data_IF_469821263101
#
_entry.id   IF_469821263101
#
_cell.length_a   1.000
_cell.length_b   1.000
_cell.length_c   1.000
_cell.angle_alpha   90.00
_cell.angle_beta   90.00
_cell.angle_gamma   90.00
#
_symmetry.space_group_name_H-M   'P 1'
#
loop_
_entity.id
_entity.type
_entity.pdbx_description
1 polymer ?
#
# COMPACT_ATOMS: atom_id res chain seq x y z
N UNK A 1 24.83 -11.93 -12.43
CA UNK A 1 23.77 -12.51 -11.90
C UNK A 1 23.04 -13.26 -13.37
N UNK A 2 23.16 -11.91 -14.66
CA UNK A 2 22.04 -12.52 -15.81
C UNK A 2 22.85 -13.08 -16.67
N UNK A 3 24.20 -13.93 -16.35
CA UNK A 3 25.11 -14.89 -17.24
C UNK A 3 24.75 -15.65 -17.55
N UNK A 4 24.11 -16.81 -18.26
CA UNK A 4 23.29 -18.24 -18.39
C UNK A 4 24.66 -19.22 -17.69
N UNK A 5 23.92 -19.85 -16.98
CA UNK A 5 24.94 -21.39 -16.58
C UNK A 5 25.86 -22.30 -16.94
N UNK A 6 25.52 -22.39 -18.37
CA UNK A 6 26.60 -22.66 -19.16
C UNK A 6 27.56 -22.32 -19.13
N UNK A 7 27.81 -20.53 -18.73
CA UNK A 7 28.85 -19.74 -18.99
C UNK A 7 29.78 -19.65 -17.46
N UNK A 8 29.46 -20.03 -16.43
CA UNK A 8 29.37 -19.64 -15.12
C UNK A 8 28.71 -18.71 -14.70
N UNK A 9 27.45 -18.29 -15.12
CA UNK A 9 26.82 -17.53 -14.65
C UNK A 9 25.47 -18.35 -13.15
N UNK A 10 25.13 -17.33 -12.73
CA UNK A 10 23.83 -17.87 -12.07
C UNK A 10 22.36 -17.92 -12.75
N UNK A 11 22.25 -17.80 -13.68
CA UNK A 11 21.08 -18.08 -14.75
C UNK A 11 19.75 -17.23 -14.35
N UNK A 12 19.99 -15.79 -13.41
CA UNK A 12 18.62 -15.07 -13.18
C UNK A 12 18.47 -13.75 -14.64
N UNK A 13 17.14 -14.05 -14.75
CA UNK A 13 16.26 -12.37 -15.92
C UNK A 13 16.62 -11.89 -14.67
N UNK A 14 16.52 -10.75 -15.48
CA UNK A 14 16.46 -9.03 -14.65
C UNK A 14 15.30 -9.08 -15.37
N UNK A 15 14.53 -8.35 -13.97
CA UNK A 15 13.41 -7.63 -14.80
C UNK A 15 13.17 -6.71 -15.69
N UNK A 16 12.12 -6.33 -16.44
CA UNK A 16 11.79 -5.56 -17.67
C UNK A 16 11.43 -3.93 -16.98
N UNK A 17 10.38 -4.17 -15.90
CA UNK A 17 9.57 -3.25 -15.45
C UNK A 17 9.82 -2.60 -14.31
N UNK A 18 11.05 -3.50 -13.24
CA UNK A 18 11.90 -2.89 -12.38
C UNK A 18 13.34 -3.64 -12.51
N UNK A 19 14.51 -2.90 -12.99
CA UNK A 19 15.60 -3.42 -13.18
C UNK A 19 16.22 -3.80 -12.01
N UNK A 20 16.09 -3.73 -10.64
CA UNK A 20 16.64 -4.06 -9.51
C UNK A 20 16.19 -5.04 -9.05
N UNK A 21 14.76 -5.95 -9.92
CA UNK A 21 14.51 -7.25 -9.85
C UNK A 21 15.35 -8.98 -10.31
N UNK A 22 15.25 -9.24 -9.99
CA UNK A 22 16.15 -10.85 -10.86
C UNK A 22 15.09 -12.03 -10.26
N UNK A 23 14.80 -12.93 -11.41
CA UNK A 23 14.11 -14.31 -11.25
C UNK A 23 15.10 -14.97 -11.64
N UNK A 24 15.65 -16.30 -11.02
CA UNK A 24 15.95 -17.97 -11.85
C UNK A 24 14.70 -18.45 -12.14
N UNK A 25 14.31 -18.78 -13.38
CA UNK A 25 12.92 -19.98 -13.45
C UNK A 25 13.53 -21.20 -13.23
N UNK A 26 14.56 -21.85 -13.51
CA UNK A 26 15.12 -23.11 -12.99
C UNK A 26 14.61 -23.57 -11.52
N UNK A 27 15.90 -22.27 -10.33
CA UNK A 27 15.68 -22.61 -9.38
C UNK A 27 14.27 -21.83 -8.60
N UNK A 28 13.59 -21.36 -9.20
CA UNK A 28 12.68 -20.24 -8.61
C UNK A 28 13.22 -18.90 -7.77
N UNK A 29 14.23 -18.67 -7.39
CA UNK A 29 15.13 -18.06 -6.71
C UNK A 29 14.22 -16.39 -7.31
N UNK A 30 14.07 -15.37 -6.35
CA UNK A 30 13.70 -14.18 -6.30
C UNK A 30 14.93 -13.31 -5.56
N UNK A 31 14.86 -12.24 -6.21
CA UNK A 31 16.24 -11.54 -5.77
C UNK A 31 15.68 -10.00 -6.00
N UNK A 32 15.67 -8.86 -5.31
CA UNK A 32 15.69 -7.53 -5.03
C UNK A 32 16.81 -7.51 -4.76
N UNK A 33 17.13 -6.07 -5.18
CA UNK A 33 18.50 -5.35 -5.04
C UNK A 33 18.72 -3.64 -5.05
N UNK A 34 18.83 -3.25 -4.13
CA UNK A 34 18.71 -1.40 -3.80
C UNK A 34 20.45 -1.42 -3.61
N UNK A 35 21.14 -0.60 -4.91
CA UNK A 35 21.77 -0.14 -4.31
C UNK A 35 23.49 -1.48 -3.87
N UNK A 36 23.34 -1.69 -2.88
CA UNK A 36 24.31 -2.45 -2.15
C UNK A 36 23.46 -3.88 -0.82
N UNK A 37 22.24 -3.34 -0.83
CA UNK A 37 21.37 -3.67 0.06
C UNK A 37 20.70 -5.08 -1.17
N UNK A 38 20.56 -6.67 -0.78
CA UNK A 38 19.96 -7.47 -1.36
C UNK A 38 19.10 -8.46 -0.53
N UNK A 39 17.85 -8.58 -0.76
CA UNK A 39 17.04 -8.91 -0.41
C UNK A 39 16.88 -10.59 -1.31
N UNK A 40 16.86 -11.67 -0.84
CA UNK A 40 16.50 -12.95 -1.62
C UNK A 40 15.63 -14.05 -0.94
N UNK A 41 14.83 -14.34 -1.62
CA UNK A 41 13.92 -15.61 -1.83
C UNK A 41 14.07 -16.73 -2.69
N UNK A 42 14.02 -17.68 -1.79
CA UNK A 42 14.32 -19.21 -2.45
C UNK A 42 14.37 -20.42 -1.73
N UNK A 43 14.52 -21.57 -2.15
CA UNK A 43 15.01 -22.40 -0.88
C UNK A 43 16.21 -22.68 -0.27
N UNK A 44 16.37 -23.55 1.18
CA UNK A 44 17.71 -22.96 1.89
C UNK A 44 18.82 -23.36 0.97
N UNK A 45 18.77 -24.18 0.35
CA UNK A 45 20.22 -24.70 -0.31
C UNK A 45 20.45 -23.81 -1.43
N UNK A 46 19.69 -23.58 -2.50
CA UNK A 46 19.91 -22.09 -3.46
C UNK A 46 20.06 -20.75 -3.27
N UNK A 47 19.78 -20.72 -1.76
CA UNK A 47 19.98 -19.27 -1.07
C UNK A 47 21.18 -19.30 -0.69
N UNK A 48 21.83 -20.44 0.21
CA UNK A 48 22.91 -21.28 0.06
C UNK A 48 24.12 -20.48 -0.66
N UNK A 49 23.70 -21.19 -1.91
CA UNK A 49 24.56 -20.88 -3.40
C UNK A 49 24.82 -19.92 -3.68
N UNK A 50 24.13 -19.04 -3.61
CA UNK A 50 23.37 -17.69 -4.60
C UNK A 50 24.65 -16.89 -3.03
N UNK A 51 24.22 -16.77 -1.83
CA UNK A 51 24.88 -16.53 -0.84
C UNK A 51 26.86 -16.50 -1.09
N UNK A 52 26.89 -17.87 -1.13
CA UNK A 52 28.40 -18.06 -1.28
C UNK A 52 29.01 -17.44 -2.05
N UNK A 53 28.54 -17.51 -3.76
CA UNK A 53 28.95 -16.71 -4.88
C UNK A 53 29.37 -15.37 -4.67
N UNK A 54 27.94 -14.63 -3.90
CA UNK A 54 27.88 -13.40 -4.26
C UNK A 54 29.17 -12.65 -2.74
N UNK A 55 29.73 -13.41 -1.85
CA UNK A 55 30.74 -13.61 -0.88
C UNK A 55 31.94 -13.41 -1.32
N UNK A 56 32.52 -14.57 -2.39
CA UNK A 56 33.22 -15.17 -3.17
C UNK A 56 33.44 -14.10 -4.07
N UNK A 57 33.02 -13.36 -4.61
CA UNK A 57 33.34 -11.94 -5.24
C UNK A 57 33.27 -10.68 -4.73
N UNK A 58 32.69 -10.66 -3.97
CA UNK A 58 32.68 -8.91 -3.36
C UNK A 58 32.64 -9.09 -2.24
N UNK A 59 33.31 -9.77 -1.21
CA UNK A 59 33.54 -9.82 0.11
C UNK A 59 32.70 -9.08 1.32
N UNK A 60 31.44 -10.19 1.04
CA UNK A 60 30.10 -9.57 2.59
C UNK A 60 30.59 -9.35 3.81
N UNK A 61 29.87 -8.44 4.27
CA UNK A 61 30.33 -8.46 6.11
C UNK A 61 29.29 -9.49 6.66
N UNK A 62 28.53 -9.76 6.57
CA UNK A 62 27.37 -10.49 6.91
C UNK A 62 26.13 -10.55 5.78
N UNK A 63 25.72 -12.06 5.74
CA UNK A 63 24.58 -12.00 5.55
C UNK A 63 23.08 -12.98 6.55
N UNK A 64 21.93 -12.93 6.10
CA UNK A 64 21.07 -13.36 7.68
C UNK A 64 20.28 -14.01 6.66
N UNK A 65 19.40 -15.59 7.35
CA UNK A 65 18.39 -15.97 7.02
C UNK A 65 17.32 -15.79 7.93
N UNK A 66 16.00 -15.25 7.53
CA UNK A 66 14.72 -14.50 8.31
C UNK A 66 14.54 -15.99 8.47
N UNK A 67 14.05 -16.38 10.19
CA UNK A 67 13.65 -17.48 10.62
C UNK A 67 13.17 -16.89 11.82
N UNK A 68 11.98 -17.93 12.84
CA UNK A 68 10.96 -17.45 13.71
C UNK A 68 11.66 -16.56 14.71
N UNK A 69 13.11 -16.60 15.27
CA UNK A 69 13.45 -16.13 16.02
C UNK A 69 14.56 -14.71 15.75
N UNK A 70 15.01 -14.81 14.43
CA UNK A 70 15.61 -13.75 13.90
C UNK A 70 15.42 -13.26 12.67
N UNK A 71 14.60 -12.03 12.94
CA UNK A 71 14.02 -11.28 12.11
C UNK A 71 15.16 -10.44 11.03
N UNK A 72 14.70 -10.17 10.25
CA UNK A 72 15.83 -9.74 9.00
C UNK A 72 15.03 -8.04 8.29
N UNK A 73 16.33 -7.28 8.40
CA UNK A 73 16.28 -5.61 7.98
C UNK A 73 16.50 -5.15 6.44
N UNK A 74 15.75 -5.11 5.44
CA UNK A 74 15.97 -4.50 4.33
C UNK A 74 15.08 -3.04 4.70
N UNK A 75 15.78 -2.40 3.85
CA UNK A 75 15.77 -0.81 3.42
C UNK A 75 14.41 -0.02 4.34
N UNK A 76 14.94 -0.11 5.93
CA UNK A 76 14.47 -0.08 6.81
C UNK A 76 12.86 -0.84 7.58
N UNK A 77 12.78 -1.95 7.07
CA UNK A 77 11.59 -2.81 7.19
C UNK A 77 12.38 -3.73 7.61
N UNK A 78 11.73 -4.37 8.56
CA UNK A 78 11.94 -5.07 9.40
C UNK A 78 10.53 -6.39 8.90
N UNK A 79 11.57 -7.49 8.39
CA UNK A 79 10.41 -8.90 8.15
C UNK A 79 10.60 -9.69 9.12
N UNK A 80 9.33 -10.34 9.34
CA UNK A 80 9.49 -11.60 10.80
C UNK A 80 8.87 -12.76 10.06
N UNK A 81 8.62 -13.87 10.43
CA UNK A 81 7.91 -15.00 9.99
C UNK A 81 7.74 -15.45 11.84
N UNK A 82 6.42 -15.99 11.43
CA UNK A 82 5.55 -16.61 13.17
C UNK A 82 4.84 -17.67 12.62
N UNK A 83 5.26 -18.93 13.07
CA UNK A 83 4.15 -19.99 12.96
C UNK A 83 2.89 -19.33 14.14
N UNK A 84 1.61 -19.59 13.03
CA UNK A 84 0.36 -19.44 13.94
C UNK A 84 -0.41 -20.62 13.62
N UNK A 85 -0.75 -21.74 14.41
CA UNK A 85 -1.26 -23.01 14.32
C UNK A 85 -0.83 -23.60 13.13
N UNK A 86 0.09 -24.06 12.97
CA UNK A 86 0.73 -24.57 11.41
C UNK A 86 1.16 -23.79 10.33
N UNK A 87 0.69 -22.64 10.31
CA UNK A 87 0.99 -21.64 9.07
C UNK A 87 2.10 -20.82 9.01
N UNK A 88 3.02 -20.78 8.61
CA UNK A 88 3.92 -19.19 8.65
C UNK A 88 3.19 -17.92 8.38
N UNK A 89 3.40 -17.05 8.80
CA UNK A 89 3.33 -15.90 9.15
C UNK A 89 3.88 -14.75 8.47
N UNK A 90 4.36 -14.45 7.69
CA UNK A 90 5.53 -12.94 7.27
C UNK A 90 4.55 -11.72 7.86
N UNK A 91 5.42 -10.89 8.28
CA UNK A 91 5.13 -9.95 8.62
C UNK A 91 6.23 -8.42 8.37
N UNK A 92 5.62 -6.92 8.02
CA UNK A 92 6.58 -6.35 7.69
C UNK A 92 6.30 -5.07 8.59
N UNK A 93 7.28 -4.79 9.32
CA UNK A 93 7.18 -3.19 10.33
C UNK A 93 8.16 -2.37 10.07
N UNK A 94 8.00 -0.95 10.71
CA UNK A 94 9.18 -0.08 11.44
C UNK A 94 9.05 0.48 12.66
N UNK A 95 8.66 -0.74 13.22
CA UNK A 95 8.28 -0.45 14.74
C UNK A 95 9.75 0.26 15.58
N UNK A 96 10.81 0.28 15.00
CA UNK A 96 12.01 0.64 16.11
C UNK A 96 12.24 1.91 15.13
N UNK A 97 11.95 2.35 13.61
CA UNK A 97 12.12 3.58 13.31
C UNK A 97 11.13 4.42 13.55
N UNK A 98 10.02 3.74 14.00
CA UNK A 98 9.05 5.16 14.20
C UNK A 98 8.88 5.39 15.70
N UNK A 99 9.41 4.28 16.27
CA UNK A 99 9.63 4.63 17.81
C UNK A 99 11.06 5.47 18.00
N UNK A 100 11.64 5.43 17.46
CA UNK A 100 13.15 5.98 17.22
C UNK A 100 13.04 8.27 16.91
N UNK A 101 11.86 7.84 15.74
CA UNK A 101 11.24 9.22 14.81
C UNK A 101 10.90 10.01 16.08
N UNK A 102 9.61 9.35 16.95
CA UNK A 102 9.18 9.68 18.04
C UNK A 102 9.99 10.46 18.96
N UNK A 103 11.51 10.26 19.61
CA UNK A 103 11.98 10.68 20.30
C UNK A 103 12.45 11.91 19.40
N UNK A 104 13.16 11.81 18.26
CA UNK A 104 13.70 12.60 17.35
C UNK A 104 13.04 14.01 17.73
N UNK A 105 11.58 14.01 17.35
CA UNK A 105 10.30 14.55 17.85
C UNK A 105 10.10 15.28 18.63
N UNK A 106 11.12 14.77 19.84
CA UNK A 106 11.03 15.50 21.25
C UNK A 106 9.83 15.05 21.88
N UNK A 107 9.20 13.98 21.20
CA UNK A 107 7.01 13.87 21.72
C UNK A 107 7.50 11.84 22.60
N UNK A 108 8.16 11.45 22.73
CA UNK A 108 8.97 10.35 23.94
C UNK A 108 7.62 10.01 24.56
N UNK A 109 7.11 11.14 25.54
CA UNK A 109 5.79 11.37 26.28
C UNK A 109 4.90 11.63 25.67
N UNK A 110 4.43 11.55 24.44
CA UNK A 110 3.28 11.93 23.56
C UNK A 110 2.11 10.70 24.34
N UNK A 111 0.86 11.72 24.77
CA UNK A 111 0.19 10.53 25.23
C UNK A 111 -0.62 10.38 23.84
N UNK A 112 -0.46 8.31 23.86
CA UNK A 112 -1.33 8.03 22.67
C UNK A 112 -3.14 8.52 22.49
N UNK A 113 -3.33 8.18 21.22
CA UNK A 113 -5.02 8.65 20.33
C UNK A 113 -5.19 7.41 19.81
N UNK A 114 -6.20 7.38 19.63
CA UNK A 114 -7.13 6.05 18.94
C UNK A 114 -7.44 6.57 17.81
N UNK A 115 -7.58 7.98 17.10
CA UNK A 115 -7.81 8.13 16.02
C UNK A 115 -6.35 9.35 15.12
N UNK A 116 -6.00 9.09 14.26
CA UNK A 116 -4.81 10.72 13.59
C UNK A 116 -5.51 11.69 13.23
N UNK A 117 -6.54 11.45 13.24
CA UNK A 117 -7.57 12.68 12.55
C UNK A 117 -9.24 12.19 12.30
N UNK A 118 -9.93 12.44 13.43
CA UNK A 118 -11.29 12.16 13.62
C UNK A 118 -12.19 12.80 13.38
N UNK A 119 -11.68 14.50 12.73
CA UNK A 119 -12.64 15.52 12.21
C UNK A 119 -11.66 15.90 11.01
N UNK A 120 -12.41 16.30 9.63
CA UNK A 120 -11.77 17.34 8.66
C UNK A 120 -11.28 18.77 9.16
N UNK A 121 -12.56 19.13 9.94
CA UNK A 121 -12.06 20.41 10.64
C UNK A 121 -11.09 21.07 11.62
N UNK A 122 -10.50 19.66 11.93
CA UNK A 122 -9.09 20.07 12.69
C UNK A 122 -7.89 20.21 11.98
N UNK A 123 -7.79 20.02 11.04
CA UNK A 123 -6.88 21.17 9.97
C UNK A 123 -6.85 22.63 10.22
N UNK A 124 -8.19 22.80 9.98
CA UNK A 124 -8.41 24.27 10.20
C UNK A 124 -9.10 24.91 11.83
N UNK A 125 -9.03 24.34 12.64
CA UNK A 125 -9.05 24.64 13.89
C UNK A 125 -8.58 25.68 14.63
N UNK A 126 -7.10 26.16 14.29
CA UNK A 126 -6.39 27.04 14.46
C UNK A 126 -6.05 27.95 12.95
N UNK A 127 -6.32 29.14 12.57
CA UNK A 127 -6.16 29.39 11.64
C UNK A 127 -4.74 30.84 11.41
N UNK A 128 -4.30 30.59 12.67
CA UNK A 128 -2.56 31.54 13.02
C UNK A 128 -1.60 30.84 12.12
N UNK A 129 -1.16 31.87 11.57
CA UNK A 129 -0.01 31.18 11.24
C UNK A 129 1.18 31.04 12.04
N UNK A 130 2.59 30.04 11.52
CA UNK A 130 2.98 29.40 11.94
C UNK A 130 4.18 30.23 11.86
N UNK A 131 5.73 30.73 12.66
CA UNK A 131 6.89 30.94 12.73
C UNK A 131 7.79 30.44 11.22
N UNK A 132 9.00 30.43 10.75
CA UNK A 132 9.19 29.98 10.10
C UNK A 132 10.32 28.59 10.61
N UNK A 133 11.02 28.45 11.22
CA UNK A 133 10.90 27.45 12.19
C UNK A 133 9.79 26.39 12.51
N UNK A 134 8.66 26.93 12.99
CA UNK A 134 7.98 25.74 12.75
C UNK A 134 7.42 25.59 11.35
N UNK A 135 7.45 26.58 10.33
CA UNK A 135 6.93 25.98 8.78
C UNK A 135 8.33 24.72 8.76
N UNK A 136 9.17 24.82 9.15
CA UNK A 136 10.63 24.52 8.43
C UNK A 136 10.37 22.67 9.39
N UNK A 137 9.93 23.21 10.66
CA UNK A 137 9.58 21.35 11.46
C UNK A 137 8.26 20.74 10.91
N UNK A 138 7.38 21.52 9.80
CA UNK A 138 6.05 20.65 9.60
C UNK A 138 7.03 20.01 7.95
N UNK A 139 7.14 21.04 7.73
CA UNK A 139 8.23 20.23 6.27
C UNK A 139 9.31 19.27 6.60
N UNK A 140 9.51 19.19 7.61
CA UNK A 140 10.66 17.99 7.50
C UNK A 140 9.63 16.64 8.21
N UNK A 141 8.59 17.21 9.26
CA UNK A 141 8.43 16.13 10.00
C UNK A 141 6.90 15.14 9.06
N UNK A 142 6.31 16.09 8.48
CA UNK A 142 5.43 15.22 7.17
C UNK A 142 6.06 14.70 5.84
N UNK A 143 7.42 14.88 5.86
CA UNK A 143 8.20 14.10 5.00
C UNK A 143 8.44 13.02 5.62
N UNK A 144 8.82 12.93 6.76
CA UNK A 144 9.27 11.45 7.81
C UNK A 144 8.27 10.61 7.64
N UNK A 145 7.20 11.35 8.06
CA UNK A 145 5.47 10.35 7.86
C UNK A 145 5.18 9.85 6.45
N UNK A 146 5.29 10.97 5.72
CA UNK A 146 5.22 10.62 4.12
C UNK A 146 5.47 9.25 3.96
N UNK A 147 7.02 9.09 4.30
CA UNK A 147 7.86 7.82 4.57
C UNK A 147 7.12 6.15 4.53
N UNK A 148 6.70 6.99 6.24
CA UNK A 148 6.69 5.62 6.51
C UNK A 148 4.69 5.43 5.87
N UNK A 149 3.73 6.43 6.52
CA UNK A 149 2.50 5.82 5.20
C UNK A 149 2.93 5.24 4.33
N UNK A 150 3.75 5.31 3.31
CA UNK A 150 4.06 5.02 1.98
C UNK A 150 4.94 3.46 2.07
N UNK A 151 4.99 2.98 3.43
CA UNK A 151 6.14 1.60 2.87
C UNK A 151 5.48 1.04 4.00
N UNK A 152 5.10 1.32 5.52
CA UNK A 152 4.05 0.59 6.57
C UNK A 152 3.51 0.62 7.05
N UNK A 153 2.73 1.79 6.80
CA UNK A 153 1.76 2.56 7.47
C UNK A 153 0.41 2.67 6.77
N UNK A 154 -0.17 2.25 6.38
CA UNK A 154 -1.49 2.81 5.17
C UNK A 154 -2.35 3.14 5.97
N UNK A 155 -2.82 2.80 7.16
CA UNK A 155 -3.41 3.37 8.02
C UNK A 155 -3.75 5.01 8.57
N UNK A 156 -2.28 5.60 7.99
CA UNK A 156 -1.87 7.26 8.41
C UNK A 156 -2.04 7.38 6.77
N UNK A 157 -1.75 6.77 5.57
CA UNK A 157 -1.84 7.62 4.48
C UNK A 157 -2.95 8.73 3.87
N UNK A 158 -4.09 8.61 4.66
CA UNK A 158 -4.92 9.70 3.88
C UNK A 158 -4.38 10.71 5.10
N UNK A 159 -4.32 11.06 5.98
CA UNK A 159 -4.15 11.82 7.16
C UNK A 159 -2.58 12.77 6.78
N UNK A 160 -2.38 12.00 6.67
CA UNK A 160 -0.67 12.60 5.66
C UNK A 160 -0.63 13.02 4.24
N UNK A 161 -1.42 12.85 3.71
CA UNK A 161 -1.58 13.09 2.48
C UNK A 161 -2.54 14.03 2.99
N UNK A 162 -3.61 14.65 3.73
CA UNK A 162 -4.38 15.86 4.27
C UNK A 162 -3.24 17.29 4.65
N UNK A 163 -2.75 16.08 5.45
CA UNK A 163 -1.57 17.71 5.89
C UNK A 163 -0.24 17.95 5.23
N UNK A 164 -0.19 16.93 4.05
CA UNK A 164 1.00 17.40 3.10
C UNK A 164 0.01 18.65 1.87
N UNK A 165 -0.58 18.91 2.31
CA UNK A 165 -1.61 19.80 0.89
C UNK A 165 -1.79 20.80 1.70
N UNK A 166 -1.13 21.41 3.06
CA UNK A 166 -1.65 22.65 4.01
C UNK A 166 0.00 23.14 3.86
N UNK A 167 1.09 22.42 2.98
CA UNK A 167 2.71 22.98 3.67
C UNK A 167 3.21 24.00 2.83
N UNK A 168 2.33 24.45 1.77
CA UNK A 168 2.39 25.81 1.43
C UNK A 168 1.86 27.28 2.30
N UNK A 169 1.02 26.98 2.78
CA UNK A 169 0.83 27.92 3.90
C UNK A 169 0.24 27.54 5.27
N UNK A 170 0.94 26.34 6.22
CA UNK A 170 0.52 25.81 7.22
C UNK A 170 0.28 26.93 8.56
N UNK A 171 -0.71 26.04 9.48
CA UNK A 171 -1.35 26.85 10.43
C UNK A 171 -0.96 26.15 11.59
N UNK A 172 -1.29 26.72 12.56
CA UNK A 172 -1.70 26.16 14.27
C UNK A 172 -2.21 24.95 14.22
N UNK A 173 -3.20 25.06 13.39
CA UNK A 173 -4.32 23.94 13.32
C UNK A 173 -3.28 22.79 12.10
N UNK A 174 -2.57 22.83 11.60
CA UNK A 174 -1.30 22.06 11.06
C UNK A 174 -0.56 21.53 12.01
N UNK A 175 0.35 21.95 12.79
CA UNK A 175 0.77 21.80 13.82
C UNK A 175 0.29 20.24 14.66
N UNK A 176 -0.76 20.82 14.84
CA UNK A 176 -1.93 20.28 15.96
C UNK A 176 -2.02 18.70 15.24
N UNK A 177 -2.73 18.77 14.13
CA UNK A 177 -2.80 17.46 12.84
C UNK A 177 -1.75 16.89 12.73
N UNK A 178 -0.79 17.26 12.48
CA UNK A 178 0.90 16.35 12.82
C UNK A 178 1.38 16.06 14.31
N UNK A 179 1.26 17.02 15.11
CA UNK A 179 1.21 15.98 16.57
C UNK A 179 0.20 14.78 16.81
N UNK A 180 -1.03 14.99 16.41
CA UNK A 180 -2.07 14.01 16.73
C UNK A 180 -1.88 12.44 15.69
N UNK A 181 -1.16 12.65 14.49
CA UNK A 181 -0.80 11.65 13.67
C UNK A 181 0.33 11.24 14.76
N UNK A 182 1.63 12.13 14.93
CA UNK A 182 2.58 11.50 16.01
C UNK A 182 1.99 9.95 17.56
N UNK A 183 0.57 11.10 17.67
CA UNK A 183 0.36 10.27 18.97
C UNK A 183 -0.24 9.16 18.37
N UNK A 184 -0.96 8.95 17.67
CA UNK A 184 -1.65 7.76 16.97
C UNK A 184 -0.88 6.88 16.35
N UNK A 185 0.80 7.25 16.41
CA UNK A 185 1.45 5.97 15.68
C UNK A 185 2.33 5.65 17.17
N UNK A 186 2.58 6.55 17.77
CA UNK A 186 2.85 6.09 19.61
C UNK A 186 1.96 5.12 20.20
N UNK A 187 0.24 5.45 19.94
CA UNK A 187 -0.67 4.50 20.05
C UNK A 187 -0.78 2.86 19.68
N UNK A 188 0.47 2.56 18.34
CA UNK A 188 -0.03 2.08 17.17
C UNK A 188 1.45 1.17 16.55
N UNK A 189 2.01 1.32 17.69
CA UNK A 189 3.96 0.61 17.04
C UNK A 189 3.56 -0.48 16.92
N UNK A 190 3.13 -1.47 17.69
CA UNK A 190 3.09 -2.98 16.94
C UNK A 190 2.10 -2.91 15.81
N UNK A 191 1.77 -1.92 15.33
CA UNK A 191 0.61 -1.91 14.07
C UNK A 191 1.89 -3.03 12.04
N UNK A 192 1.55 -4.03 12.34
CA UNK A 192 2.52 -4.14 10.91
C UNK A 192 1.54 -5.51 9.79
N UNK A 193 2.00 -5.01 8.86
CA UNK A 193 1.31 -5.59 7.28
C UNK A 193 1.83 -7.20 7.85
N UNK A 194 0.93 -7.97 7.42
CA UNK A 194 0.68 -9.59 7.72
C UNK A 194 0.11 -10.14 6.42
N UNK A 195 0.62 -11.64 5.95
CA UNK A 195 0.28 -12.15 5.14
C UNK A 195 0.72 -14.02 5.61
N UNK A 196 -0.35 -14.59 5.12
CA UNK A 196 -0.26 -16.10 5.51
C UNK A 196 0.71 -16.42 4.43
N UNK A 197 1.47 -17.53 4.84
CA UNK A 197 2.58 -18.19 3.41
C UNK A 197 1.44 -19.37 3.28
N UNK A 198 1.51 -19.19 2.13
CA UNK A 198 0.09 -20.17 1.25
C UNK A 198 0.54 -20.17 -0.26
N UNK A 199 0.14 -21.32 -0.80
CA UNK A 199 0.21 -22.17 -2.24
C UNK A 199 -0.22 -21.04 -3.12
N UNK A 200 0.22 -20.26 -3.69
CA UNK A 200 0.07 -19.00 -5.15
C UNK A 200 -0.76 -17.98 -4.62
N UNK A 201 -1.30 -16.95 -4.79
CA UNK A 201 -1.25 -15.76 -4.99
C UNK A 201 -2.98 -15.30 -4.83
N UNK A 202 -3.32 -14.68 -3.76
CA UNK A 202 -5.16 -14.26 -4.00
C UNK A 202 -4.69 -12.41 -4.04
N UNK A 203 -4.92 -11.91 -4.89
CA UNK A 203 -4.97 -10.37 -5.46
C UNK A 203 -6.63 -9.82 -4.82
N UNK A 204 -6.36 -8.99 -3.98
CA UNK A 204 -7.68 -8.21 -3.94
C UNK A 204 -7.35 -6.53 -4.21
N UNK A 205 -8.21 -6.23 -4.96
CA UNK A 205 -7.78 -4.64 -5.06
C UNK A 205 -9.08 -3.41 -5.07
N UNK A 206 -9.24 -2.67 -4.15
CA UNK A 206 -9.96 -2.10 -3.37
C UNK A 206 -10.10 -0.43 -4.53
N UNK A 207 -10.90 0.22 -4.46
CA UNK A 207 -10.60 1.54 -5.01
C UNK A 207 -12.27 2.27 -4.48
N UNK A 208 -11.92 3.36 -4.31
CA UNK A 208 -12.92 4.31 -3.36
C UNK A 208 -12.68 5.98 -3.93
N UNK A 209 -13.71 6.93 -3.85
CA UNK A 209 -13.75 8.38 -4.10
C UNK A 209 -14.16 8.96 -3.27
N UNK A 210 -13.68 9.73 -2.25
CA UNK A 210 -14.63 10.92 -1.60
C UNK A 210 -14.48 11.73 -2.41
N UNK A 211 -16.00 12.00 -3.29
CA UNK A 211 -16.40 13.38 -3.69
C UNK A 211 -16.71 14.07 -3.18
N UNK A 212 -15.94 15.32 -3.50
CA UNK A 212 -15.46 16.55 -3.24
C UNK A 212 -15.54 16.74 -1.82
N UNK A 213 -15.72 15.93 -0.74
CA UNK A 213 -16.00 15.77 0.86
C UNK A 213 -14.98 16.34 1.53
N UNK A 214 -13.90 17.37 1.01
CA UNK A 214 -13.49 18.21 2.13
C UNK A 214 -13.21 19.71 1.13
N UNK A 215 -13.92 20.23 0.79
CA UNK A 215 -14.06 21.70 0.12
C UNK A 215 -13.28 22.60 0.88
N UNK A 216 -13.09 22.86 1.81
CA UNK A 216 -11.98 23.75 2.60
C UNK A 216 -10.53 23.66 2.09
N UNK A 217 -10.45 22.50 2.10
CA UNK A 217 -8.79 22.12 2.08
C UNK A 217 -8.24 21.79 0.50
N UNK A 218 -9.14 20.51 -0.38
CA UNK A 218 -9.47 20.28 -1.51
C UNK A 218 -9.92 20.82 -2.78
N UNK A 219 -10.79 22.40 -1.79
CA UNK A 219 -11.97 22.98 -3.19
C UNK A 219 -12.85 21.64 -3.78
N UNK A 220 -13.26 21.70 -4.83
CA UNK A 220 -13.88 20.84 -5.53
C UNK A 220 -13.45 19.58 -5.86
N UNK A 221 -11.83 19.42 -5.40
CA UNK A 221 -11.30 17.94 -5.73
C UNK A 221 -11.79 17.03 -5.16
N UNK A 222 -11.98 15.39 -5.88
CA UNK A 222 -11.77 14.67 -4.85
C UNK A 222 -10.87 13.60 -4.31
N UNK A 223 -10.71 13.01 -3.51
CA UNK A 223 -9.49 11.98 -3.09
C UNK A 223 -9.65 10.58 -4.03
N UNK A 224 -9.03 10.19 -4.19
CA UNK A 224 -9.14 8.96 -4.61
C UNK A 224 -8.04 7.96 -3.57
N UNK A 225 -8.71 7.11 -3.48
CA UNK A 225 -8.02 5.61 -2.40
C UNK A 225 -8.14 4.36 -3.53
N UNK A 226 -7.05 4.12 -2.84
CA UNK A 226 -6.50 2.67 -3.42
C UNK A 226 -5.81 1.46 -2.34
N UNK A 227 -6.19 0.32 -2.64
CA UNK A 227 -5.50 -0.37 -1.80
C UNK A 227 -5.33 -1.76 -2.56
N UNK A 228 -4.13 -2.60 -2.90
CA UNK A 228 -3.82 -3.62 -3.20
C UNK A 228 -3.37 -4.82 -2.49
N UNK A 229 -3.93 -5.83 -2.49
CA UNK A 229 -3.38 -6.63 -1.20
C UNK A 229 -3.05 -8.07 -2.26
N UNK A 230 -1.78 -8.59 -1.57
CA UNK A 230 -1.10 -10.19 -1.69
C UNK A 230 -1.57 -10.82 -1.10
N UNK A 231 -2.12 -11.76 -0.80
CA UNK A 231 -2.80 -12.88 0.66
C UNK A 231 -3.21 -12.03 1.40
N UNK A 232 -3.71 -11.32 1.11
CA UNK A 232 -4.29 -10.16 2.49
C UNK A 232 -3.38 -9.44 2.77
N UNK A 233 -2.11 -9.27 2.61
CA UNK A 233 -1.08 -7.92 2.59
C UNK A 233 -1.23 -6.92 1.85
N UNK A 234 -1.39 -5.74 2.71
CA UNK A 234 -1.39 -4.59 1.11
C UNK A 234 0.15 -4.71 0.88
N UNK A 235 0.43 -4.57 -0.52
CA UNK A 235 1.47 -4.38 -1.28
C UNK A 235 1.71 -2.95 -1.45
N UNK A 236 0.51 -2.22 -1.99
CA UNK A 236 0.43 -0.88 -2.52
C UNK A 236 -0.92 0.06 -1.80
N UNK A 237 -0.69 0.74 -1.32
CA UNK A 237 -1.82 2.36 -0.94
C UNK A 237 -1.84 3.28 -1.49
N UNK A 238 -2.43 3.86 -2.04
CA UNK A 238 -2.61 5.15 -2.20
C UNK A 238 -3.72 6.43 -1.56
N UNK A 239 -3.49 7.31 -1.13
CA UNK A 239 -4.59 7.83 -0.73
C UNK A 239 -4.06 9.63 -1.70
N UNK A 240 -5.16 9.72 -2.89
CA UNK A 240 -4.52 11.12 -3.86
C UNK A 240 -5.75 12.33 -4.46
N UNK A 241 -4.95 13.48 -3.81
CA UNK A 241 -6.19 14.87 -4.60
C UNK A 241 -6.30 14.56 -5.93
N UNK A 242 -7.40 13.71 -6.51
CA UNK A 242 -7.66 14.48 -8.24
C UNK A 242 -7.62 15.30 -8.43
N UNK A 243 -6.49 15.19 -9.99
CA UNK A 243 -6.29 16.64 -10.63
C UNK A 243 -7.31 17.45 -10.69
N UNK A 244 -8.32 17.14 -11.25
CA UNK A 244 -9.51 17.67 -11.90
C UNK A 244 -10.47 17.32 -10.83
N UNK A 245 -11.64 18.66 -11.06
CA UNK A 245 -12.79 18.54 -10.10
C UNK A 245 -13.97 17.56 -10.83
N UNK A 246 -14.24 16.70 -10.57
CA UNK A 246 -15.59 15.18 -11.00
C UNK A 246 -16.64 15.84 -11.14
N UNK A 247 -17.50 16.17 -11.98
CA UNK A 247 -18.85 16.42 -12.39
C UNK A 247 -19.89 15.55 -11.06
N UNK A 248 -19.58 14.59 -10.96
CA UNK A 248 -20.46 13.78 -10.35
C UNK A 248 -20.01 12.86 -9.42
N UNK A 249 -20.51 12.12 -8.70
CA UNK A 249 -19.98 11.15 -7.69
C UNK A 249 -19.13 9.71 -8.53
N UNK A 250 -20.12 9.59 -9.12
CA UNK A 250 -19.64 8.16 -10.49
C UNK A 250 -19.37 8.94 -11.18
N UNK A 251 -18.28 9.99 -11.89
CA UNK A 251 -17.64 10.40 -12.78
C UNK A 251 -15.79 10.78 -11.43
N UNK A 252 -15.97 10.92 -10.19
CA UNK A 252 -15.25 10.93 -9.02
C UNK A 252 -14.51 8.96 -9.07
N UNK A 253 -15.81 8.31 -9.12
CA UNK A 253 -15.57 6.27 -8.86
C UNK A 253 -15.14 5.67 -10.14
N UNK A 254 -14.96 6.60 -11.21
CA UNK A 254 -14.86 6.14 -12.46
C UNK A 254 -13.47 6.19 -12.58
N UNK A 255 -13.24 7.70 -11.78
CA UNK A 255 -11.46 7.93 -12.28
C UNK A 255 -10.37 7.59 -11.17
N UNK A 256 -11.18 7.01 -10.10
CA UNK A 256 -10.45 6.18 -8.99
C UNK A 256 -10.25 4.75 -9.28
N UNK A 257 -11.46 3.99 -10.08
CA UNK A 257 -11.41 2.90 -10.73
C UNK A 257 -10.02 2.72 -11.43
N UNK A 258 -10.10 3.46 -12.50
CA UNK A 258 -9.43 3.64 -13.63
C UNK A 258 -7.69 3.52 -13.25
N UNK A 259 -7.50 4.64 -12.08
CA UNK A 259 -5.96 4.81 -11.63
C UNK A 259 -5.62 3.43 -10.50
N UNK A 260 -6.76 2.86 -10.28
CA UNK A 260 -6.61 1.66 -9.43
C UNK A 260 -5.89 0.31 -10.13
N UNK A 261 -6.35 0.10 -11.33
CA UNK A 261 -6.36 -0.46 -12.61
C UNK A 261 -4.83 -0.58 -13.29
N UNK A 262 -4.40 0.74 -13.26
CA UNK A 262 -3.44 1.45 -13.87
C UNK A 262 -1.96 0.73 -12.84
N UNK A 263 -2.44 1.17 -11.67
CA UNK A 263 -1.56 0.63 -10.19
C UNK A 263 -1.17 -0.76 -10.52
N UNK A 264 -2.43 -1.94 -10.18
CA UNK A 264 -2.66 -3.06 -10.64
C UNK A 264 -1.77 -3.36 -11.95
N UNK A 265 -2.21 -3.01 -13.40
CA UNK A 265 -1.34 -3.64 -13.98
C UNK A 265 0.24 -3.63 -13.80
N UNK A 266 0.80 -2.25 -13.59
CA UNK A 266 2.09 -1.95 -13.18
C UNK A 266 2.85 -3.64 -12.62
N UNK A 267 2.14 -3.56 -10.97
CA UNK A 267 2.38 -4.65 -10.24
C UNK A 267 2.60 -6.02 -10.83
N UNK A 268 1.19 -6.48 -11.85
CA UNK A 268 0.76 -8.01 -12.32
C UNK A 268 2.21 -7.95 -13.05
N UNK A 269 2.71 -7.19 -13.60
CA UNK A 269 3.75 -7.17 -15.10
C UNK A 269 4.93 -7.49 -14.52
N UNK A 270 5.41 -6.78 -13.15
CA UNK A 270 6.50 -7.15 -11.87
C UNK A 270 6.43 -8.87 -11.65
N UNK A 271 5.15 -8.82 -11.22
CA UNK A 271 4.63 -10.48 -10.96
C UNK A 271 5.03 -11.14 -11.61
N UNK A 272 4.58 -11.27 -13.07
CA UNK A 272 4.52 -12.03 -14.07
C UNK A 272 6.20 -12.22 -14.26
N UNK A 273 7.05 -11.11 -14.34
CA UNK A 273 8.66 -11.43 -14.43
C UNK A 273 9.13 -11.59 -13.36
N UNK A 274 8.55 -11.79 -12.23
CA UNK A 274 9.25 -12.50 -11.21
C UNK A 274 8.55 -14.09 -10.75
N UNK A 275 8.20 -15.02 -11.87
CA UNK A 275 6.89 -15.99 -12.07
C UNK A 275 6.43 -16.34 -11.05
N UNK A 276 5.81 -15.47 -10.93
CA UNK A 276 4.39 -14.99 -9.88
C UNK A 276 3.33 -15.55 -11.10
N UNK A 277 2.45 -16.20 -11.44
CA UNK A 277 1.11 -16.70 -11.74
C UNK A 277 -0.02 -15.26 -11.50
N UNK A 278 -0.42 -14.60 -12.48
CA UNK A 278 -1.46 -13.87 -12.31
C UNK A 278 -2.92 -14.40 -12.86
N UNK A 279 -3.94 -14.42 -11.94
CA UNK A 279 -5.39 -15.00 -12.04
C UNK A 279 -5.95 -13.78 -12.63
N UNK A 280 -6.62 -13.63 -13.93
CA UNK A 280 -7.72 -12.83 -14.88
C UNK A 280 -8.75 -13.76 -14.85
N UNK A 281 -10.18 -12.74 -14.50
CA UNK A 281 -9.82 -11.21 -14.50
C UNK A 281 -9.54 -10.73 -12.93
N UNK A 282 -8.95 -9.75 -13.12
CA UNK A 282 -8.61 -8.75 -11.88
C UNK A 282 -9.77 -8.38 -11.29
N UNK A 283 -10.15 -8.88 -9.57
CA UNK A 283 -11.58 -8.76 -9.31
C UNK A 283 -11.11 -7.24 -8.41
N UNK A 284 -11.87 -6.07 -8.70
CA UNK A 284 -11.55 -4.71 -7.80
C UNK A 284 -13.02 -4.48 -6.96
N UNK A 285 -13.02 -4.17 -5.84
CA UNK A 285 -13.58 -4.17 -4.85
C UNK A 285 -14.60 -2.29 -5.09
N UNK A 286 -15.32 -2.39 -4.91
CA UNK A 286 -15.94 -0.96 -4.35
C UNK A 286 -17.57 -0.81 -4.40
N UNK A 287 -17.32 0.01 -3.60
CA UNK A 287 -19.40 -0.27 -2.80
C UNK A 287 -19.85 1.01 -3.27
N UNK A 288 -19.58 1.24 -3.88
CA UNK A 288 -20.86 2.45 -5.24
C UNK A 288 -21.38 1.61 -5.97
N UNK A 289 -22.81 1.27 -6.48
CA UNK A 289 -23.72 0.48 -7.04
C UNK A 289 -23.26 1.36 -8.40
N UNK A 290 -23.23 2.63 -8.97
CA UNK A 290 -23.29 3.13 -9.72
C UNK A 290 -21.84 3.30 -10.74
N UNK A 291 -20.99 3.03 -10.09
CA UNK A 291 -19.81 2.61 -10.48
C UNK A 291 -19.53 0.42 -11.39
N UNK A 292 -20.22 -0.01 -10.16
CA UNK A 292 -20.36 -1.36 -10.60
C UNK A 292 -21.17 -1.24 -11.23
N UNK A 293 -22.32 -0.97 -11.83
CA UNK A 293 -23.11 -0.64 -12.81
C UNK A 293 -22.48 -0.18 -14.43
N UNK A 294 -22.08 1.15 -14.17
CA UNK A 294 -21.05 1.34 -15.41
C UNK A 294 -20.33 0.36 -15.97
N UNK A 295 -19.35 -0.39 -14.91
CA UNK A 295 -18.66 -1.29 -15.31
C UNK A 295 -19.14 -2.38 -16.09
N UNK A 296 -20.29 -2.30 -16.08
CA UNK A 296 -21.12 -3.88 -16.44
C UNK A 296 -22.13 -3.51 -18.29
N UNK A 297 -22.39 -2.30 -17.63
CA UNK A 297 -23.07 -1.92 -19.13
C UNK A 297 -21.99 -2.03 -20.28
N UNK A 298 -22.93 -2.49 -21.35
CA UNK A 298 -22.03 -2.68 -22.98
C UNK A 298 -22.26 -1.55 -23.29
N UNK A 299 -23.48 -0.41 -23.37
CA UNK A 299 -24.12 0.37 -24.46
C UNK A 299 -23.70 1.61 -23.03
N UNK A 300 -23.52 2.78 -23.66
CA UNK A 300 -22.76 3.89 -23.33
C UNK A 300 -24.73 4.37 -23.51
N UNK A 301 -25.69 3.92 -22.67
CA UNK A 301 -26.91 4.78 -23.15
C UNK A 301 -27.16 5.90 -22.14
N UNK A 302 -27.03 6.98 -22.34
CA UNK A 302 -27.78 8.16 -22.48
C UNK A 302 -27.75 9.44 -21.21
N UNK A 303 -26.93 9.14 -20.15
CA UNK A 303 -27.16 9.85 -18.92
C UNK A 303 -25.59 10.33 -18.71
N UNK A 304 -24.64 9.84 -18.98
CA UNK A 304 -23.13 10.33 -18.95
C UNK A 304 -22.44 10.96 -20.31
N UNK A 305 -23.23 10.99 -21.27
CA UNK A 305 -22.88 11.16 -22.61
C UNK A 305 -22.23 12.57 -22.34
N UNK A 306 -20.65 12.31 -23.07
CA UNK A 306 -19.87 13.81 -22.71
C UNK A 306 -19.23 13.96 -21.38
N UNK A 307 -18.84 12.65 -20.30
CA UNK A 307 -18.18 12.76 -19.34
C UNK A 307 -17.12 11.62 -19.72
N UNK A 308 -16.71 11.08 -20.73
CA UNK A 308 -15.93 10.04 -20.95
C UNK A 308 -14.75 10.66 -21.79
N UNK A 309 -13.29 10.24 -21.19
CA UNK A 309 -11.93 10.04 -21.47
C UNK A 309 -11.89 9.35 -22.13
N UNK A 310 -10.85 9.13 -23.05
CA UNK A 310 -9.76 8.06 -23.31
C UNK A 310 -9.92 6.81 -22.55
N UNK A 311 -9.48 7.64 -21.07
CA UNK A 311 -9.34 6.50 -20.04
C UNK A 311 -10.54 5.26 -19.69
N UNK A 312 -12.06 5.94 -19.83
CA UNK A 312 -12.70 5.28 -19.46
C UNK A 312 -12.84 4.27 -20.89
N UNK A 313 -12.60 4.40 -22.06
CA UNK A 313 -12.70 3.18 -23.15
C UNK A 313 -11.80 2.32 -22.84
N UNK A 314 -10.55 2.48 -22.46
CA UNK A 314 -9.24 1.67 -22.35
C UNK A 314 -9.47 1.12 -20.84
N UNK A 315 -10.54 1.57 -19.82
CA UNK A 315 -10.76 0.59 -18.90
C UNK A 315 -11.74 -0.72 -19.06
N UNK A 316 -12.95 -0.02 -19.66
CA UNK A 316 -14.09 -1.24 -20.85
C UNK A 316 -13.33 -1.88 -21.84
N UNK A 317 -12.32 -1.20 -22.57
CA UNK A 317 -11.50 -2.69 -23.39
C UNK A 317 -11.09 -3.83 -22.60
N UNK A 318 -9.87 -3.47 -21.00
CA UNK A 318 -9.59 -3.87 -20.52
C UNK A 318 -10.57 -5.23 -19.68
N UNK A 319 -12.07 -4.64 -19.10
CA UNK A 319 -13.41 -5.35 -19.04
C UNK A 319 -13.61 -6.58 -20.10
N UNK A 320 -13.80 -5.73 -21.23
CA UNK A 320 -14.13 -6.45 -22.33
C UNK A 320 -13.38 -8.11 -22.90
N UNK A 321 -12.38 -7.35 -23.07
CA UNK A 321 -11.20 -8.54 -22.74
C UNK A 321 -11.04 -9.66 -21.29
N UNK A 322 -11.67 -9.64 -20.50
CA UNK A 322 -11.89 -10.09 -19.18
C UNK A 322 -10.77 -9.99 -18.48
N UNK A 323 -9.90 -8.90 -18.59
CA UNK A 323 -8.35 -8.85 -17.72
C UNK A 323 -9.06 -7.87 -16.51
N UNK A 324 -10.26 -7.33 -16.42
CA UNK A 324 -10.21 -6.64 -14.96
C UNK A 324 -12.22 -7.29 -14.86
N UNK A 325 -12.97 -6.95 -13.60
CA UNK A 325 -13.88 -7.17 -13.47
C UNK A 325 -14.05 -6.51 -11.74
N UNK A 326 -15.25 -5.53 -11.92
CA UNK A 326 -16.00 -4.43 -11.09
C UNK A 326 -16.29 -6.13 -10.11
N UNK A 327 -16.48 -6.17 -8.67
CA UNK A 327 -16.90 -6.57 -7.28
C UNK A 327 -17.53 -5.24 -6.68
N UNK A 328 -18.74 -5.65 -6.08
CA UNK A 328 -19.46 -4.79 -4.83
C UNK A 328 -18.86 -5.29 -3.60
N UNK A 329 -18.54 -4.45 -2.97
CA UNK A 329 -18.34 -4.82 -1.38
C UNK A 329 -19.21 -3.93 -0.53
N UNK A 330 -19.04 -4.43 0.60
CA UNK A 330 -20.60 -3.84 1.80
C UNK A 330 -19.54 -2.91 1.97
N UNK A 331 -19.95 -1.15 1.80
CA UNK A 331 -19.31 -0.02 2.68
C UNK A 331 -18.67 -0.51 4.14
N UNK A 332 -19.58 -1.15 4.85
CA UNK A 332 -19.03 -1.29 6.24
C UNK A 332 -17.52 -2.18 6.17
N UNK A 333 -17.07 -2.86 4.97
CA UNK A 333 -16.35 -4.01 4.99
C UNK A 333 -15.02 -3.14 3.83
N UNK A 334 -15.30 -1.93 3.49
CA UNK A 334 -15.17 -1.44 2.46
C UNK A 334 -13.17 -0.95 2.73
N UNK A 335 -12.29 -1.72 3.37
CA UNK A 335 -11.29 -1.43 3.85
C UNK A 335 -10.57 0.00 2.80
N UNK A 336 -10.51 0.33 1.77
CA UNK A 336 -9.93 1.89 1.10
C UNK A 336 -10.72 3.39 1.51
N UNK A 337 -11.84 3.45 2.53
CA UNK A 337 -12.07 4.02 3.00
C UNK A 337 -11.03 5.30 3.92
N UNK A 338 -10.50 3.97 4.32
CA UNK A 338 -9.32 4.65 5.24
C UNK A 338 -8.12 5.36 4.43
N UNK A 339 -8.25 5.28 3.06
CA UNK A 339 -7.52 6.19 1.84
C UNK A 339 -8.29 7.42 1.97
N UNK A 340 -9.72 7.50 1.85
CA UNK A 340 -10.48 8.41 0.94
C UNK A 340 -11.30 9.58 2.32
N UNK A 341 -11.03 8.75 3.85
CA UNK A 341 -12.31 9.74 4.79
C UNK A 341 -11.19 9.70 6.09
N UNK A 342 -11.45 11.06 6.67
CA UNK A 342 -11.45 10.80 7.83
C UNK A 342 -12.06 9.96 8.49
N UNK A 343 -12.10 9.12 9.56
CA UNK A 343 -12.76 7.89 10.32
C UNK A 343 -12.62 8.19 11.52
N UNK A 344 -13.93 8.21 12.31
CA UNK A 344 -14.13 7.92 14.10
C UNK A 344 -12.85 6.67 14.39
N UNK A 345 -12.44 6.57 15.22
CA UNK A 345 -11.48 5.42 16.12
C UNK A 345 -12.06 4.73 15.78
N UNK A 346 -13.64 3.88 16.28
CA UNK A 346 -14.46 2.91 16.15
C UNK A 346 -14.59 2.12 14.71
N UNK A 347 -14.70 3.44 13.89
CA UNK A 347 -14.58 2.54 12.07
C UNK A 347 -13.18 2.18 11.36
N UNK A 348 -12.26 3.11 11.80
CA UNK A 348 -11.10 2.79 11.82
C UNK A 348 -10.67 1.60 12.48
N UNK A 349 -10.78 0.98 13.50
CA UNK A 349 -10.79 -0.63 14.43
C UNK A 349 -11.37 -1.44 13.55
N UNK A 350 -12.74 -1.21 13.29
CA UNK A 350 -13.30 -1.99 12.29
C UNK A 350 -13.12 -2.83 10.95
N UNK A 351 -12.76 -1.40 10.16
CA UNK A 351 -11.89 -1.40 9.14
C UNK A 351 -10.70 -2.35 9.41
N UNK A 352 -9.60 -1.95 10.38
CA UNK A 352 -8.18 -2.87 10.40
C UNK A 352 -8.37 -3.95 11.21
N UNK A 353 -9.77 -4.20 11.72
CA UNK A 353 -10.01 -5.71 11.93
C UNK A 353 -10.68 -6.61 10.37
N UNK A 354 -11.32 -5.91 9.64
CA UNK A 354 -11.69 -6.09 8.01
C UNK A 354 -10.30 -7.33 7.20
N UNK A 355 -9.19 -5.42 7.76
CA UNK A 355 -7.94 -6.17 6.67
C UNK A 355 -7.33 -7.17 7.19
N UNK A 356 -7.04 -7.63 8.42
CA UNK A 356 -6.72 -8.98 9.30
C UNK A 356 -7.48 -10.09 9.02
N UNK A 357 -8.65 -9.47 8.67
CA UNK A 357 -9.87 -10.90 8.71
C UNK A 357 -9.84 -11.41 7.14
N UNK A 358 -9.29 -10.65 6.28
CA UNK A 358 -8.79 -11.08 4.60
C UNK A 358 -7.57 -12.36 4.77
N UNK A 359 -7.07 -12.05 5.08
CA UNK A 359 -5.43 -13.00 5.39
C UNK A 359 -5.78 -14.02 6.27
N UNK A 360 -6.64 -13.92 7.08
CA UNK A 360 -7.00 -14.84 8.17
C UNK A 360 -7.82 -15.88 7.30
N UNK A 361 -8.54 -15.64 6.69
CA UNK A 361 -9.61 -16.30 5.51
C UNK A 361 -8.52 -16.91 3.96
N UNK A 362 -7.80 -16.19 4.19
CA UNK A 362 -7.34 -17.07 3.28
C UNK A 362 -6.22 -17.89 3.30
N UNK A 363 -5.59 -17.71 5.09
CA UNK A 363 -5.00 -18.97 5.47
C UNK A 363 -6.20 -19.92 5.66
N UNK A 364 -7.20 -19.70 6.11
CA UNK A 364 -8.30 -20.81 6.14
C UNK A 364 -8.72 -21.77 5.33
N UNK A 365 -8.59 -20.99 4.26
CA UNK A 365 -9.19 -21.62 2.75
C UNK A 365 -7.75 -22.70 2.26
N UNK A 366 -6.85 -22.10 2.86
CA UNK A 366 -5.47 -23.59 2.45
C UNK A 366 -5.25 -24.17 3.47
N UNK A 367 -5.60 -24.57 4.69
CA UNK A 367 -5.50 -25.19 5.92
C UNK A 367 -6.54 -26.50 5.39
N UNK A 368 -7.97 -25.84 5.63
CA UNK A 368 -9.39 -26.45 5.04
C UNK A 368 -9.08 -27.51 3.54
N UNK A 369 -8.39 -27.21 2.62
CA UNK A 369 -8.37 -28.15 1.77
C UNK A 369 -7.28 -29.48 1.94
N UNK A 370 -6.74 -30.17 2.68
CA UNK A 370 -5.97 -31.54 2.97
C UNK A 370 -7.03 -32.29 3.09
#
# INVERSE_FOLDING_TARGET
>A
MTTPTANGGMGFEQGQNDLCLFFNPITLMRIACHVDDILARGNREESTKFWNAVDAKFGLKEWHICEYDNPISYLSLRIKVQDRDGVDWYSIDQSQDLAQFIVDEGMANIRPVSAPMPDRKELLSNPKEVSITEHKWIRSTVGSLSYFATHSRPDIAYEVNRVSQCLEKPTQGTILAVRRIIAYIAGTLDFQLEAPRVKGTDWHLYSDSDHAGDRAINGTKSVTGVVFLCNGMPIHWRSKKQPATSTSSAAAEIYAFSEAVRDAQVRFFIAEEMGIKVKYPIEIFIDNAAGVSFQRCTNPDTQIKGVFDLRDEWVRELRNSKKVSAMKVDTAKNIVDMMTKCLSATVRERLMFELSAIAREIARKHLGGT
#
